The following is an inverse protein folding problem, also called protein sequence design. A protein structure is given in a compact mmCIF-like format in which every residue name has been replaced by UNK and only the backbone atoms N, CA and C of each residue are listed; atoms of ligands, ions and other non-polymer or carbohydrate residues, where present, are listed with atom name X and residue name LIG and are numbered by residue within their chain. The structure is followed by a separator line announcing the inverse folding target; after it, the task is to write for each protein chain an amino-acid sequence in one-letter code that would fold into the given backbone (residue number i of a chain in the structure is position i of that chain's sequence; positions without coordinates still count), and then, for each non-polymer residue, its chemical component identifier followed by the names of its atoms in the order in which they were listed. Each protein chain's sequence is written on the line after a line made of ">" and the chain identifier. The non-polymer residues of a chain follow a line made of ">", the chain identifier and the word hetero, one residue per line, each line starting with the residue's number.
data_IF_891498971021
#
_entry.id   IF_891498971021
#
_cell.length_a   1.000
_cell.length_b   1.000
_cell.length_c   1.000
_cell.angle_alpha   90.00
_cell.angle_beta   90.00
_cell.angle_gamma   90.00
#
_symmetry.space_group_name_H-M   'P 1'
#
loop_
_entity.id
_entity.type
_entity.pdbx_description
1 polymer ?
#
# COMPACT_ATOMS: atom_id res chain seq x y z
N UNK A 1 64.58 -62.16 3.35
CA UNK A 1 63.22 -62.39 3.99
C UNK A 1 61.77 -61.37 3.30
N UNK A 2 61.61 -61.65 2.11
CA UNK A 2 60.75 -60.18 1.38
C UNK A 2 59.69 -60.65 1.89
N UNK A 3 58.93 -59.52 2.15
CA UNK A 3 57.35 -59.18 2.37
C UNK A 3 56.46 -58.51 1.63
N UNK A 4 55.33 -58.64 0.45
CA UNK A 4 55.16 -58.36 -0.52
C UNK A 4 53.58 -56.90 0.12
N UNK A 5 53.77 -56.01 -1.03
CA UNK A 5 53.13 -54.84 -0.79
C UNK A 5 51.29 -55.04 -1.85
N UNK A 6 50.64 -54.93 -0.65
CA UNK A 6 49.00 -54.92 -1.04
C UNK A 6 48.90 -53.85 -1.34
N UNK A 7 48.83 -53.46 -2.84
CA UNK A 7 47.15 -52.34 -3.29
C UNK A 7 46.27 -52.53 -2.77
N UNK A 8 45.74 -51.76 -2.20
CA UNK A 8 44.19 -51.29 -2.45
C UNK A 8 43.97 -50.07 -3.25
N UNK A 9 43.09 -50.24 -4.08
CA UNK A 9 42.27 -49.55 -4.81
C UNK A 9 41.07 -49.06 -4.27
N UNK A 10 40.94 -47.52 -4.43
CA UNK A 10 39.47 -46.78 -3.75
C UNK A 10 38.55 -47.46 -4.23
N UNK A 11 37.39 -47.72 -4.00
CA UNK A 11 36.09 -47.79 -4.67
C UNK A 11 35.67 -46.34 -4.66
N UNK A 12 35.43 -45.57 -5.51
CA UNK A 12 34.59 -44.46 -6.12
C UNK A 12 33.02 -44.75 -6.22
N UNK A 13 32.43 -44.44 -4.80
CA UNK A 13 30.99 -44.25 -4.62
C UNK A 13 30.54 -42.91 -5.26
N UNK A 14 30.12 -42.80 -6.74
CA UNK A 14 29.38 -41.80 -7.28
C UNK A 14 28.31 -41.45 -6.56
N UNK A 15 27.91 -40.53 -5.64
CA UNK A 15 26.59 -40.58 -4.77
C UNK A 15 25.98 -39.69 -5.86
N UNK A 16 24.65 -40.18 -6.75
CA UNK A 16 24.09 -39.48 -8.06
C UNK A 16 23.06 -38.28 -6.95
N UNK A 17 23.31 -37.14 -6.52
CA UNK A 17 22.51 -36.08 -5.96
C UNK A 17 21.56 -35.67 -7.41
N UNK A 18 20.31 -36.50 -7.21
CA UNK A 18 19.19 -36.52 -8.10
C UNK A 18 18.83 -35.12 -7.45
N UNK A 19 19.26 -34.09 -8.04
CA UNK A 19 18.84 -32.77 -8.07
C UNK A 19 17.01 -32.55 -8.55
N UNK A 20 16.10 -32.21 -7.38
CA UNK A 20 14.94 -32.12 -7.53
C UNK A 20 14.48 -31.18 -8.69
N UNK A 21 14.10 -31.25 -9.73
CA UNK A 21 14.08 -29.13 -10.46
C UNK A 21 13.65 -28.48 -9.34
N UNK A 22 13.99 -27.13 -8.59
CA UNK A 22 13.48 -26.58 -7.72
C UNK A 22 11.62 -26.50 -8.14
N UNK A 23 11.00 -26.32 -7.09
CA UNK A 23 9.27 -26.29 -7.14
C UNK A 23 8.94 -25.50 -8.03
N UNK A 24 9.84 -24.37 -8.13
CA UNK A 24 8.79 -22.94 -8.77
C UNK A 24 8.94 -22.90 -10.50
N UNK A 25 9.88 -24.22 -11.01
CA UNK A 25 9.80 -24.39 -12.33
C UNK A 25 8.91 -25.18 -13.09
N UNK A 26 8.42 -26.53 -12.52
CA UNK A 26 7.21 -26.74 -12.20
C UNK A 26 5.77 -25.91 -12.71
N UNK A 27 6.03 -25.29 -11.54
CA UNK A 27 4.42 -24.94 -11.26
C UNK A 27 4.32 -23.33 -12.14
N UNK A 28 5.85 -23.15 -13.43
CA UNK A 28 5.23 -21.77 -13.90
C UNK A 28 5.17 -22.75 -15.57
N UNK A 29 5.31 -23.97 -15.93
CA UNK A 29 4.92 -24.63 -16.56
C UNK A 29 3.83 -24.97 -17.21
N UNK A 30 2.60 -25.49 -15.63
CA UNK A 30 1.20 -24.99 -15.52
C UNK A 30 0.38 -24.18 -15.87
N UNK A 31 1.08 -22.83 -14.94
CA UNK A 31 0.48 -21.72 -15.88
C UNK A 31 1.53 -20.71 -16.32
N UNK A 32 1.75 -20.52 -17.31
CA UNK A 32 2.80 -19.62 -18.15
C UNK A 32 2.06 -18.02 -18.09
N UNK A 33 0.95 -17.93 -17.91
CA UNK A 33 0.04 -16.34 -18.03
C UNK A 33 0.82 -15.82 -16.43
N UNK A 34 0.26 -16.87 -15.37
CA UNK A 34 0.50 -16.56 -13.72
C UNK A 34 1.86 -16.34 -13.93
N UNK A 35 3.17 -17.09 -14.58
CA UNK A 35 4.07 -16.78 -14.16
C UNK A 35 5.30 -15.91 -14.72
N UNK A 36 4.59 -15.59 -15.97
CA UNK A 36 4.52 -13.73 -16.78
C UNK A 36 4.05 -12.46 -15.66
N UNK A 37 2.88 -12.40 -15.08
CA UNK A 37 2.86 -11.89 -14.48
C UNK A 37 3.81 -11.64 -13.04
N UNK A 38 4.01 -12.69 -12.08
CA UNK A 38 4.56 -13.00 -11.21
C UNK A 38 6.49 -11.90 -11.54
N UNK A 39 6.39 -12.44 -12.59
CA UNK A 39 7.89 -12.03 -13.01
C UNK A 39 8.04 -10.59 -13.69
N UNK A 40 6.57 -10.13 -13.73
CA UNK A 40 6.47 -8.42 -14.33
C UNK A 40 6.49 -7.64 -13.22
N UNK A 41 5.97 -8.33 -12.03
CA UNK A 41 5.83 -7.98 -10.58
C UNK A 41 6.67 -7.82 -9.76
N UNK A 42 7.40 -8.93 -10.39
CA UNK A 42 9.02 -9.07 -9.35
C UNK A 42 9.80 -7.65 -10.59
N UNK A 43 9.91 -7.82 -11.40
CA UNK A 43 10.58 -7.03 -12.15
C UNK A 43 10.38 -4.77 -11.88
N UNK A 44 8.97 -5.16 -11.41
CA UNK A 44 8.54 -3.74 -11.01
C UNK A 44 8.76 -3.49 -9.57
N UNK A 45 8.70 -4.23 -8.82
CA UNK A 45 9.74 -4.11 -7.20
C UNK A 45 11.12 -3.97 -7.45
N UNK A 46 11.62 -4.24 -8.70
CA UNK A 46 13.50 -4.26 -8.74
C UNK A 46 13.44 -2.96 -9.10
N UNK A 47 12.78 -2.15 -10.06
CA UNK A 47 12.42 -1.23 -10.10
C UNK A 47 12.30 0.16 -9.02
N UNK A 48 11.38 -0.45 -8.57
CA UNK A 48 11.52 0.39 -7.10
C UNK A 48 12.31 0.52 -6.04
N UNK A 49 12.96 -0.49 -6.01
CA UNK A 49 14.76 -0.92 -5.22
C UNK A 49 15.33 0.00 -5.61
N UNK A 50 15.53 0.03 -7.20
CA UNK A 50 16.60 0.93 -7.55
C UNK A 50 16.21 1.92 -7.68
N UNK A 51 14.88 3.13 -7.68
CA UNK A 51 14.21 4.38 -7.55
C UNK A 51 14.72 4.94 -6.43
N UNK A 52 14.61 4.24 -4.69
CA UNK A 52 14.91 4.50 -3.79
C UNK A 52 16.03 4.82 -2.97
N UNK A 53 16.73 3.47 -3.90
CA UNK A 53 18.56 3.88 -3.61
C UNK A 53 19.05 4.38 -2.25
N UNK A 54 18.43 3.84 -0.98
CA UNK A 54 18.53 4.46 0.19
C UNK A 54 17.67 5.89 0.34
N UNK A 55 17.12 6.39 -0.18
CA UNK A 55 17.05 7.69 -0.50
C UNK A 55 15.47 7.52 0.87
N UNK A 56 14.74 7.23 0.50
CA UNK A 56 13.43 6.58 1.11
C UNK A 56 12.23 7.62 0.54
N UNK A 57 12.69 7.74 -0.80
CA UNK A 57 11.61 7.99 -1.67
C UNK A 57 12.10 7.41 -2.98
N UNK A 58 10.19 7.48 -3.52
CA UNK A 58 10.17 6.81 -5.05
C UNK A 58 10.29 7.50 -6.22
N UNK A 59 10.76 9.03 -6.44
CA UNK A 59 10.91 10.07 -7.40
C UNK A 59 10.44 10.90 -7.38
N UNK A 60 9.64 11.31 -6.45
CA UNK A 60 9.18 12.30 -6.18
C UNK A 60 9.78 13.46 -5.55
N UNK A 61 10.97 12.93 -4.87
CA UNK A 61 11.88 13.76 -3.80
C UNK A 61 11.49 14.37 -2.54
N UNK A 62 9.92 14.26 -1.99
CA UNK A 62 9.41 15.02 -0.92
C UNK A 62 9.29 13.65 -0.43
N UNK A 63 8.63 12.38 -1.04
CA UNK A 63 8.56 11.09 -0.63
C UNK A 63 6.70 11.56 0.10
N UNK A 64 5.67 11.96 -0.07
CA UNK A 64 4.59 12.23 0.05
C UNK A 64 3.83 11.42 -0.51
N UNK A 65 4.14 11.19 -1.78
CA UNK A 65 3.79 9.46 -2.86
C UNK A 65 4.17 8.21 -2.18
N UNK A 66 4.91 8.33 -0.99
CA UNK A 66 5.40 6.79 -0.57
C UNK A 66 4.32 5.56 -0.47
N UNK A 67 3.54 5.91 -0.06
CA UNK A 67 2.17 5.19 0.17
C UNK A 67 2.13 3.83 -0.99
N UNK A 68 1.94 4.33 -2.42
CA UNK A 68 1.91 3.39 -3.41
C UNK A 68 3.14 2.57 -3.16
N UNK A 69 3.98 2.72 -2.72
CA UNK A 69 5.01 1.80 -2.85
C UNK A 69 5.14 1.30 -2.09
N UNK A 70 5.18 1.42 -0.44
CA UNK A 70 4.41 1.18 0.97
C UNK A 70 3.76 -0.15 0.33
N UNK A 71 2.44 0.13 -0.08
CA UNK A 71 1.41 -1.09 -0.87
C UNK A 71 1.63 -1.78 -1.36
N UNK A 72 2.47 -1.64 -2.36
CA UNK A 72 3.40 -2.21 -3.44
C UNK A 72 4.17 -3.62 -3.12
N UNK A 73 5.02 -3.50 -1.91
CA UNK A 73 5.81 -4.49 -1.30
C UNK A 73 5.13 -5.17 0.07
N UNK A 74 4.16 -4.72 0.91
CA UNK A 74 3.54 -5.02 1.80
C UNK A 74 2.14 -6.32 0.99
N UNK A 75 1.75 -5.94 -0.41
CA UNK A 75 0.53 -6.44 -0.99
C UNK A 75 1.43 -8.12 -1.90
N UNK A 76 2.80 -7.95 -1.95
CA UNK A 76 2.84 -9.01 -2.35
C UNK A 76 2.64 -10.25 -2.16
N UNK A 77 2.24 -11.11 -2.83
CA UNK A 77 2.10 -12.30 -2.43
C UNK A 77 3.06 -13.45 -2.96
N UNK A 78 3.13 -14.72 -1.84
CA UNK A 78 3.68 -15.36 -1.98
C UNK A 78 3.25 -16.27 -3.32
N UNK A 79 4.36 -17.40 -4.05
CA UNK A 79 3.74 -17.95 -4.75
C UNK A 79 3.38 -17.26 -6.02
N UNK A 80 2.96 -18.25 -7.65
CA UNK A 80 2.12 -17.43 -8.18
C UNK A 80 0.74 -17.40 -8.41
N UNK A 81 0.57 -16.55 -8.93
CA UNK A 81 -0.90 -15.33 -9.00
C UNK A 81 -1.53 -15.04 -7.92
N UNK A 82 -2.66 -15.36 -7.82
CA UNK A 82 -3.68 -14.14 -6.78
C UNK A 82 -4.23 -15.15 -5.76
N UNK A 83 -3.94 -16.20 -5.73
CA UNK A 83 -3.95 -17.21 -4.68
C UNK A 83 -2.99 -17.32 -3.43
N UNK A 84 -1.97 -16.85 -3.70
CA UNK A 84 -0.86 -16.59 -2.89
C UNK A 84 -1.15 -15.86 -1.52
N UNK A 85 -0.76 -16.24 -0.18
CA UNK A 85 -1.14 -14.98 0.92
C UNK A 85 -0.17 -13.94 0.69
N UNK A 86 -0.96 -12.65 0.76
CA UNK A 86 -0.05 -11.42 1.31
C UNK A 86 1.14 -11.43 2.29
N UNK A 87 2.51 -11.32 1.46
CA UNK A 87 3.10 -11.02 2.84
C UNK A 87 3.75 -10.18 4.08
N UNK A 88 2.82 -8.76 3.88
CA UNK A 88 2.82 -8.07 4.66
C UNK A 88 4.53 -7.82 5.21
N UNK A 89 5.05 -7.13 6.22
CA UNK A 89 6.05 -6.44 6.22
C UNK A 89 6.53 -7.79 6.70
N UNK A 90 6.38 -8.64 8.15
CA UNK A 90 7.20 -9.34 8.34
C UNK A 90 7.54 -10.50 6.96
N UNK A 91 6.66 -10.80 6.37
CA UNK A 91 6.94 -11.67 5.45
C UNK A 91 8.30 -11.08 4.30
N UNK A 92 8.44 -10.06 4.48
CA UNK A 92 9.62 -9.24 3.27
C UNK A 92 11.02 -9.74 3.91
N UNK A 93 11.95 -9.83 2.77
CA UNK A 93 13.13 -9.90 3.12
C UNK A 93 14.25 -8.74 3.75
N UNK A 94 14.92 -8.87 4.27
CA UNK A 94 15.36 -7.90 5.35
C UNK A 94 15.81 -6.77 4.40
N UNK A 95 16.23 -6.37 3.58
CA UNK A 95 16.35 -5.66 2.39
C UNK A 95 15.02 -4.82 2.13
N UNK A 96 13.97 -5.31 1.60
CA UNK A 96 12.58 -4.56 1.57
C UNK A 96 12.45 -4.08 2.92
N UNK A 97 12.34 -4.78 4.15
CA UNK A 97 12.18 -4.39 5.13
C UNK A 97 12.59 -3.20 5.75
N UNK A 98 14.06 -2.79 5.49
CA UNK A 98 14.39 -1.95 5.89
C UNK A 98 14.11 -0.65 4.84
N UNK A 99 14.00 -0.99 3.31
CA UNK A 99 13.52 -0.18 2.51
C UNK A 99 11.93 0.62 2.80
N UNK A 100 11.05 -0.44 3.55
CA UNK A 100 9.85 -0.06 3.11
C UNK A 100 9.50 0.76 4.82
N UNK A 101 10.57 0.76 6.13
CA UNK A 101 10.69 1.50 7.15
C UNK A 101 11.05 2.69 6.52
N UNK A 102 12.56 3.06 5.80
CA UNK A 102 12.54 4.47 4.86
C UNK A 102 11.51 5.32 4.26
N UNK A 103 10.46 4.43 3.79
CA UNK A 103 10.05 4.77 2.92
C UNK A 103 8.92 5.47 3.87
N UNK A 104 8.01 4.52 4.85
CA UNK A 104 7.02 4.94 6.04
C UNK A 104 7.68 6.32 6.87
N UNK A 105 8.73 6.16 7.02
CA UNK A 105 9.69 7.42 7.87
C UNK A 105 9.43 8.73 7.22
N UNK A 106 9.94 8.28 5.66
CA UNK A 106 9.96 10.02 4.84
C UNK A 106 7.89 10.05 4.34
N UNK A 107 7.22 9.11 4.69
CA UNK A 107 5.74 9.41 4.49
C UNK A 107 5.23 10.46 5.70
N UNK A 108 5.58 9.64 6.78
CA UNK A 108 5.26 10.60 8.30
C UNK A 108 6.00 12.03 8.36
N UNK A 109 7.24 12.33 7.73
CA UNK A 109 7.89 13.46 7.62
C UNK A 109 7.25 14.67 6.36
N UNK A 110 6.78 14.08 5.97
CA UNK A 110 5.88 14.68 3.81
C UNK A 110 4.91 15.35 4.07
N UNK A 111 4.31 14.81 4.77
CA UNK A 111 2.70 15.20 5.21
C UNK A 111 2.39 15.80 6.62
N UNK A 112 2.18 17.27 6.17
CA UNK A 112 2.40 17.75 7.64
C UNK A 112 1.01 17.05 8.87
N UNK A 113 -0.04 16.83 8.43
CA UNK A 113 -0.97 16.68 9.50
C UNK A 113 -0.50 15.07 10.14
N UNK A 114 0.50 14.60 9.28
CA UNK A 114 0.96 12.71 10.12
C UNK A 114 1.92 13.12 11.27
N UNK A 115 2.13 14.28 11.40
CA UNK A 115 2.88 15.20 12.45
C UNK A 115 2.29 16.30 13.38
N UNK A 116 1.02 16.91 12.83
CA UNK A 116 0.39 17.72 13.51
C UNK A 116 -1.58 17.47 13.10
N UNK A 117 -1.96 16.92 13.75
CA UNK A 117 -2.91 16.42 13.63
C UNK A 117 -4.26 18.37 13.18
N UNK A 118 -3.46 18.98 13.46
CA UNK A 118 -4.11 20.50 13.50
C UNK A 118 -3.36 20.79 11.79
N UNK A 119 -2.29 20.45 10.94
CA UNK A 119 -1.96 20.91 9.78
C UNK A 119 -3.21 20.59 8.33
N UNK A 120 -3.64 21.11 7.83
CA UNK A 120 -4.52 21.20 6.66
C UNK A 120 -4.15 19.76 6.08
N UNK A 121 -4.71 18.38 6.10
CA UNK A 121 -4.30 17.20 5.11
C UNK A 121 -4.36 17.82 3.66
N UNK A 122 -3.55 17.09 3.01
CA UNK A 122 -3.65 17.06 1.63
C UNK A 122 -4.45 15.68 1.73
N UNK A 123 -5.57 15.58 1.15
CA UNK A 123 -6.87 14.74 1.64
C UNK A 123 -5.82 13.30 0.89
N UNK A 124 -6.00 13.46 -0.53
CA UNK A 124 -5.19 12.31 -1.86
C UNK A 124 -3.87 11.51 -0.91
N UNK A 125 -3.29 12.51 -0.60
CA UNK A 125 -1.96 12.00 0.51
C UNK A 125 -1.93 11.36 1.55
N UNK A 126 -3.00 11.86 2.23
CA UNK A 126 -3.27 11.86 3.63
C UNK A 126 -4.10 10.50 3.71
N UNK A 127 -5.17 10.15 3.13
CA UNK A 127 -5.71 8.95 2.33
C UNK A 127 -5.14 7.40 2.50
N UNK A 128 -3.81 8.11 1.25
CA UNK A 128 -2.98 6.97 0.97
C UNK A 128 -1.95 6.71 2.14
N UNK A 129 -1.43 7.39 2.83
CA UNK A 129 -0.86 7.73 4.12
C UNK A 129 -1.34 6.80 4.89
N UNK A 130 -2.81 6.51 5.36
CA UNK A 130 -3.47 5.81 6.11
C UNK A 130 -3.17 4.33 5.97
N UNK A 131 -4.18 4.46 4.11
CA UNK A 131 -3.70 2.71 3.43
C UNK A 131 -2.34 2.33 4.20
N UNK A 132 -1.52 2.61 4.05
CA UNK A 132 -0.07 2.46 3.93
C UNK A 132 0.18 2.23 5.79
N UNK A 133 0.10 3.40 6.10
CA UNK A 133 0.19 2.46 7.97
C UNK A 133 -0.39 1.89 8.12
N UNK A 134 -1.70 1.62 8.02
CA UNK A 134 -2.62 0.66 8.35
C UNK A 134 -1.95 -0.45 7.95
N UNK A 135 -1.65 -1.13 6.75
CA UNK A 135 -1.02 -2.64 6.37
C UNK A 135 0.30 -2.72 6.89
N UNK A 136 0.66 -1.78 6.62
CA UNK A 136 2.22 -1.89 7.34
C UNK A 136 2.79 -2.13 8.98
N UNK A 137 1.57 -1.63 9.67
CA UNK A 137 1.37 -1.99 11.32
C UNK A 137 0.85 -3.11 11.52
N UNK A 138 -0.74 -3.81 10.69
CA UNK A 138 -1.11 -4.61 10.61
C UNK A 138 -0.36 -5.94 10.73
N UNK A 139 0.33 -5.77 9.79
CA UNK A 139 1.85 -6.53 9.40
C UNK A 139 3.20 -6.66 10.02
N UNK A 140 2.93 -5.85 10.77
CA UNK A 140 4.12 -6.29 11.91
C UNK A 140 5.33 -5.09 12.07
N UNK A 141 4.93 -4.29 11.18
CA UNK A 141 5.87 -3.13 10.94
C UNK A 141 6.08 -2.05 11.90
N UNK A 142 7.55 -2.15 12.58
CA UNK A 142 8.33 -1.26 13.84
C UNK A 142 6.83 0.08 13.82
N UNK A 143 6.42 0.21 15.08
CA UNK A 143 6.10 1.40 15.70
C UNK A 143 7.39 2.94 15.22
N UNK A 144 8.26 2.85 15.97
CA UNK A 144 9.36 3.24 15.93
C UNK A 144 10.16 3.19 14.47
N UNK A 145 9.68 4.14 13.75
CA UNK A 145 10.72 4.33 12.30
C UNK A 145 11.47 4.98 12.29
N UNK A 146 12.17 5.95 13.45
CA UNK A 146 12.74 7.03 13.56
C UNK A 146 12.41 8.31 12.77
N UNK A 147 11.20 8.50 12.83
CA UNK A 147 10.45 9.73 12.15
C UNK A 147 10.18 10.47 13.69
N UNK A 148 9.57 11.80 13.57
CA UNK A 148 8.98 12.59 14.31
C UNK A 148 8.38 12.61 15.02
N UNK A 149 7.56 11.31 14.94
CA UNK A 149 6.38 10.30 15.35
C UNK A 149 6.31 9.03 15.43
N UNK A 150 6.05 8.63 16.37
CA UNK A 150 5.39 7.21 15.52
C UNK A 150 4.69 6.95 14.34
N UNK A 151 4.73 5.53 13.73
CA UNK A 151 3.47 4.84 12.85
C UNK A 151 2.17 5.07 13.34
N UNK A 152 1.91 4.64 14.28
CA UNK A 152 0.86 4.26 14.83
C UNK A 152 0.19 6.15 15.54
N UNK A 153 1.33 6.93 15.69
CA UNK A 153 0.53 8.50 16.03
C UNK A 153 0.57 9.04 15.17
N UNK A 154 1.26 8.81 13.95
CA UNK A 154 1.08 9.47 12.35
C UNK A 154 -0.37 9.12 11.76
N UNK A 155 -0.53 7.93 12.41
CA UNK A 155 -1.91 6.79 11.58
C UNK A 155 -2.98 8.06 12.55
N UNK A 156 -3.08 8.03 13.68
CA UNK A 156 -3.82 8.96 14.53
C UNK A 156 -4.02 10.33 14.23
N UNK A 157 -2.72 11.28 14.24
CA UNK A 157 -2.63 12.23 13.33
C UNK A 157 -3.80 12.38 12.12
N UNK A 158 -3.27 11.72 11.45
CA UNK A 158 -4.23 11.67 9.72
C UNK A 158 -5.37 11.36 10.22
N UNK A 159 -5.97 10.72 10.65
CA UNK A 159 -7.29 10.52 11.06
C UNK A 159 -7.91 11.45 11.86
N UNK A 160 -7.43 12.08 12.97
CA UNK A 160 -7.96 13.37 13.15
C UNK A 160 -8.13 13.97 12.09
N UNK A 161 -6.93 14.41 11.46
CA UNK A 161 -6.77 15.82 10.22
C UNK A 161 -8.27 15.21 9.43
N UNK A 162 -8.39 13.91 8.68
CA UNK A 162 -9.24 13.82 7.48
C UNK A 162 -10.84 13.73 8.22
N UNK A 163 -10.81 13.41 9.35
CA UNK A 163 -12.20 13.77 9.95
C UNK A 163 -13.10 15.13 10.12
N UNK A 164 -11.63 15.49 10.50
CA UNK A 164 -11.71 17.69 10.84
C UNK A 164 -12.50 18.07 8.84
N UNK A 165 -11.71 17.63 8.19
CA UNK A 165 -11.78 17.65 6.94
C UNK A 165 -12.50 17.39 6.25
N UNK A 166 -13.81 16.59 6.73
CA UNK A 166 -15.08 15.98 6.14
C UNK A 166 -15.38 17.31 5.76
N UNK A 167 -16.27 17.22 4.89
CA UNK A 167 -17.37 18.45 3.99
C UNK A 167 -18.67 18.33 4.85
N UNK A 168 -19.23 19.56 5.38
CA UNK A 168 -20.31 19.97 6.40
C UNK A 168 -21.52 21.27 5.35
N UNK A 169 -20.42 21.31 4.26
CA UNK A 169 -21.42 22.43 3.69
C UNK A 169 -22.36 21.91 2.48
N UNK A 170 -23.68 22.33 2.63
CA UNK A 170 -24.35 21.77 2.13
C UNK A 170 -25.03 22.67 0.07
N UNK A 171 -25.66 22.25 -0.65
CA UNK A 171 -25.73 20.45 -0.43
C UNK A 171 -24.50 19.46 -1.16
N UNK A 172 -23.90 19.95 -1.96
CA UNK A 172 -22.82 19.68 -2.94
C UNK A 172 -21.31 18.95 -2.15
N UNK A 173 -21.21 18.79 -0.90
CA UNK A 173 -20.24 18.93 0.04
C UNK A 173 -20.56 18.55 1.81
N UNK A 174 -21.86 17.46 2.00
CA UNK A 174 -22.06 17.07 2.75
C UNK A 174 -21.57 15.86 3.08
N UNK A 175 -20.46 15.44 3.48
CA UNK A 175 -20.09 14.14 3.82
C UNK A 175 -18.44 13.92 2.80
N UNK A 176 -18.58 14.35 1.63
CA UNK A 176 -17.65 14.57 0.61
C UNK A 176 -16.07 15.06 1.25
N UNK A 177 -15.04 14.79 0.38
CA UNK A 177 -13.74 16.09 0.83
C UNK A 177 -13.17 16.71 -0.37
N UNK A 178 -12.71 17.32 -0.19
CA UNK A 178 -11.78 18.60 -0.81
C UNK A 178 -10.03 18.12 -0.75
N UNK A 179 -9.28 18.46 -1.87
CA UNK A 179 -7.88 18.31 -1.93
C UNK A 179 -7.26 18.79 -0.44
N UNK A 180 -7.32 19.82 -0.11
CA UNK A 180 -7.36 20.00 1.91
C UNK A 180 -8.45 20.61 2.47
N UNK A 181 -8.72 21.92 2.51
CA UNK A 181 -9.61 22.63 3.24
C UNK A 181 -11.04 22.42 2.55
N UNK A 182 -12.47 21.94 3.12
CA UNK A 182 -13.99 21.61 2.62
C UNK A 182 -13.96 22.97 1.86
N UNK A 183 -14.85 22.74 0.71
CA UNK A 183 -14.98 23.91 0.09
C UNK A 183 -16.99 23.57 -0.37
N UNK A 184 -17.35 24.61 -0.80
CA UNK A 184 -19.10 24.17 -1.24
C UNK A 184 -19.28 23.13 -2.17
N UNK A 185 -18.19 22.36 -3.11
CA UNK A 185 -18.55 21.09 -4.01
C UNK A 185 -17.69 20.62 -3.58
N UNK A 186 -18.04 18.93 -3.33
CA UNK A 186 -16.91 17.71 -2.85
C UNK A 186 -15.92 17.74 -4.06
N UNK A 187 -15.12 16.67 -3.80
CA UNK A 187 -14.24 15.92 -4.60
C UNK A 187 -14.10 14.29 -4.59
N UNK A 188 -15.22 13.70 -5.66
CA UNK A 188 -15.01 12.09 -5.12
C UNK A 188 -13.73 11.76 -5.20
N UNK A 189 -12.42 12.38 -6.37
CA UNK A 189 -11.36 11.52 -5.90
C UNK A 189 -10.58 11.53 -5.03
N UNK A 190 -10.99 12.85 -4.18
CA UNK A 190 -10.31 12.78 -2.71
C UNK A 190 -11.00 12.16 -1.90
N UNK A 191 -12.56 12.12 -2.16
CA UNK A 191 -13.31 11.75 -1.24
C UNK A 191 -13.06 10.00 -0.88
N UNK A 192 -12.54 9.25 -2.44
CA UNK A 192 -12.47 7.63 -2.19
C UNK A 192 -10.76 7.49 -1.37
N UNK A 193 -9.95 8.18 -1.55
CA UNK A 193 -8.90 8.19 -0.87
C UNK A 193 -9.34 8.44 0.88
N UNK A 194 -10.05 9.85 0.76
CA UNK A 194 -10.31 9.60 2.67
C UNK A 194 -11.02 8.46 2.84
N UNK A 195 -11.97 7.86 2.27
CA UNK A 195 -12.77 6.40 2.90
C UNK A 195 -11.53 5.57 3.20
N UNK A 196 -11.75 5.25 2.31
CA UNK A 196 -10.18 4.24 2.05
C UNK A 196 -9.18 4.46 2.84
N UNK A 197 -8.65 5.37 3.46
CA UNK A 197 -7.60 5.53 3.99
C UNK A 197 -8.20 5.27 5.87
N UNK A 198 -9.46 5.82 6.07
CA UNK A 198 -10.23 5.85 7.35
C UNK A 198 -10.75 4.40 7.36
N UNK A 199 -11.52 4.04 6.40
CA UNK A 199 -11.76 2.83 6.47
C UNK A 199 -10.32 1.50 6.77
N UNK A 200 -9.12 1.76 6.08
CA UNK A 200 -8.11 1.05 6.69
C UNK A 200 -7.58 1.37 8.06
N UNK A 201 -7.71 2.17 8.15
CA UNK A 201 -7.38 2.81 9.83
C UNK A 201 -8.04 2.13 11.10
N UNK A 202 -9.43 2.02 10.52
CA UNK A 202 -10.38 1.70 11.07
C UNK A 202 -10.12 -0.19 12.30
N UNK A 203 -9.13 -0.99 11.28
CA UNK A 203 -8.66 -1.92 11.46
C UNK A 203 -7.65 -1.96 12.67
N UNK A 204 -6.63 -0.81 13.40
CA UNK A 204 -5.86 -0.16 14.25
C UNK A 204 -6.26 0.26 15.26
N UNK A 205 -7.03 1.45 14.42
CA UNK A 205 -7.66 2.69 15.45
C UNK A 205 -9.41 2.52 15.89
N UNK A 206 -9.81 2.07 17.18
CA UNK A 206 -11.14 2.33 16.85
C UNK A 206 -12.03 3.67 16.67
N UNK A 207 -13.01 3.79 15.97
CA UNK A 207 -13.61 5.17 15.04
C UNK A 207 -12.75 5.73 14.58
N UNK A 208 -11.97 5.38 13.84
CA UNK A 208 -11.03 6.17 12.65
C UNK A 208 -12.65 6.33 11.58
N UNK A 209 -13.40 5.65 10.96
CA UNK A 209 -14.66 5.16 10.12
C UNK A 209 -15.75 6.06 10.54
N UNK A 210 -15.33 6.44 11.84
CA UNK A 210 -16.45 7.18 12.71
C UNK A 210 -17.88 8.13 11.39
N UNK A 211 -16.94 9.08 10.81
CA UNK A 211 -17.72 10.25 9.50
C UNK A 211 -17.85 9.21 8.24
N UNK A 212 -17.68 8.09 8.21
CA UNK A 212 -17.77 7.13 6.91
C UNK A 212 -19.24 7.41 6.39
N UNK A 213 -20.38 7.42 7.67
CA UNK A 213 -21.66 7.18 7.07
C UNK A 213 -22.22 8.55 6.51
N UNK A 214 -21.57 9.75 6.48
CA UNK A 214 -21.71 10.60 5.89
C UNK A 214 -21.68 10.81 4.51
N UNK A 215 -20.61 9.85 3.93
CA UNK A 215 -20.30 9.91 2.85
C UNK A 215 -21.78 9.52 1.68
N UNK A 216 -22.33 9.38 2.14
CA UNK A 216 -23.44 8.52 1.03
C UNK A 216 -24.13 9.98 0.87
N UNK A 217 -24.71 11.20 1.66
CA UNK A 217 -25.07 11.95 1.17
C UNK A 217 -23.93 12.54 0.15
N UNK A 218 -23.35 12.72 0.13
CA UNK A 218 -22.24 13.28 -0.90
C UNK A 218 -22.47 12.70 -2.17
N UNK A 219 -22.36 10.97 -1.88
CA UNK A 219 -22.61 9.81 -3.41
C UNK A 219 -23.72 10.51 -4.31
N UNK A 220 -25.35 10.53 -3.31
CA UNK A 220 -26.57 10.86 -3.57
C UNK A 220 -26.22 12.05 -4.23
N UNK A 221 -25.74 13.30 -4.00
CA UNK A 221 -26.12 14.30 -4.84
C UNK A 221 -24.32 14.26 -5.89
N UNK A 222 -23.51 13.80 -5.98
CA UNK A 222 -22.72 13.41 -7.06
C UNK A 222 -23.08 12.44 -8.27
N UNK A 223 -24.00 11.52 -7.90
CA UNK A 223 -24.69 10.59 -8.90
C UNK A 223 -25.47 11.40 -9.65
N UNK A 224 -25.24 11.07 -11.23
CA UNK A 224 -26.05 11.40 -12.19
C UNK A 224 -27.40 11.07 -12.33
N UNK A 225 -28.97 11.48 -12.00
CA UNK A 225 -30.15 10.85 -12.28
C UNK A 225 -30.36 10.16 -13.05
N UNK A 226 -29.67 10.28 -14.48
CA UNK A 226 -29.94 9.41 -15.70
C UNK A 226 -29.24 8.58 -16.23
N UNK A 227 -28.26 8.42 -15.90
CA UNK A 227 -26.91 7.42 -16.16
C UNK A 227 -26.40 6.61 -15.06
N UNK A 228 -26.85 6.84 -13.85
CA UNK A 228 -26.62 6.48 -12.74
C UNK A 228 -24.89 6.67 -12.35
N UNK A 229 -24.28 7.44 -13.31
CA UNK A 229 -22.96 7.72 -13.38
C UNK A 229 -22.55 8.81 -12.19
N UNK A 230 -21.19 8.54 -11.72
CA UNK A 230 -20.70 9.47 -11.14
C UNK A 230 -19.29 10.52 -11.48
N UNK A 231 -19.21 11.34 -11.09
CA UNK A 231 -18.26 12.50 -11.62
C UNK A 231 -17.24 12.90 -10.51
N UNK A 232 -16.55 14.11 -11.16
CA UNK A 232 -15.57 14.80 -10.16
C UNK A 232 -16.34 15.63 -9.07
N UNK A 233 -16.77 16.10 -9.32
CA UNK A 233 -18.02 17.17 -8.28
C UNK A 233 -19.24 17.50 -8.78
N UNK A 234 -20.11 17.16 -7.85
CA UNK A 234 -21.57 17.55 -7.81
C UNK A 234 -22.08 18.31 -9.34
N UNK A 235 -23.06 17.50 -9.95
CA UNK A 235 -23.54 18.67 -11.22
C UNK A 235 -22.28 18.87 -12.28
N UNK A 236 -21.16 17.81 -12.43
CA UNK A 236 -20.49 17.79 -13.23
C UNK A 236 -20.81 16.79 -14.53
N UNK A 237 -20.54 16.32 -16.16
CA UNK A 237 -20.55 15.33 -16.34
C UNK A 237 -19.36 13.83 -16.15
N UNK A 238 -20.60 13.12 -15.94
CA UNK A 238 -20.14 11.81 -15.57
C UNK A 238 -18.82 11.14 -15.95
N UNK A 239 -17.82 10.38 -15.44
CA UNK A 239 -16.80 9.40 -16.20
C UNK A 239 -16.86 8.21 -16.07
N UNK A 240 -16.30 7.41 -16.89
CA UNK A 240 -16.70 5.97 -16.78
C UNK A 240 -15.58 5.37 -15.03
N UNK A 241 -14.06 6.50 -14.93
CA UNK A 241 -13.04 6.59 -13.92
C UNK A 241 -14.18 6.42 -12.70
N UNK A 242 -14.67 8.04 -12.63
CA UNK A 242 -15.30 8.51 -11.15
C UNK A 242 -16.70 7.36 -10.54
N UNK A 243 -17.13 6.76 -12.18
CA UNK A 243 -18.25 5.67 -12.02
C UNK A 243 -18.13 4.19 -11.37
N UNK A 244 -16.78 3.83 -12.13
CA UNK A 244 -16.11 2.94 -11.63
C UNK A 244 -15.45 3.27 -9.97
N UNK A 245 -15.31 4.19 -10.03
CA UNK A 245 -15.37 4.42 -8.00
C UNK A 245 -16.16 5.12 -7.35
N UNK A 246 -17.53 4.96 -7.91
CA UNK A 246 -18.52 4.92 -6.95
C UNK A 246 -18.65 3.94 -5.99
N UNK A 247 -18.43 4.30 -4.39
CA UNK A 247 -17.96 3.23 -3.54
C UNK A 247 -19.03 2.45 -3.03
#
# INVERSE_FOLDING_TARGET
>A
MSSPRSALLPLLAAVGLLAAPPARAQMCDDSPFACEVDLAIEAGLQFYRTLENGTGHLGDQQGRHNFLGVLTFLEKRAGLGFLGRQLGFVGLDPVDQNMVVRLVRKLIESEGVMTNPNATPYTYVAGGNLMALSAYLATGGPDDVGAMVTATQALANGVVGLQRTQGNQGPNNIGGWNYNNPTASGDLSTTQFGVAGLSAAENILEGASMNLPNVINFLMVDQNDQNGGLSYNPNSEPSSSMTASGL
#
